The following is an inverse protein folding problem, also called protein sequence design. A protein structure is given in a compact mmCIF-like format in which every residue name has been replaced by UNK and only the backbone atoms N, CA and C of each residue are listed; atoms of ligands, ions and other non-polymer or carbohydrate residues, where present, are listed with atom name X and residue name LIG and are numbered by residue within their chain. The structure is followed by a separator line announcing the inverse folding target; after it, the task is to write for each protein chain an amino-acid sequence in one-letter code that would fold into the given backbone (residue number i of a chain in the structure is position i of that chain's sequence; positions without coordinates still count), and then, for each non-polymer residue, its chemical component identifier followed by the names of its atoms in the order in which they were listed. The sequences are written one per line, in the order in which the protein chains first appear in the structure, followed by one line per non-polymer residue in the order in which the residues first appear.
data_IF_164259752498
#
_entry.id   IF_164259752498
#
_cell.length_a   1.000
_cell.length_b   1.000
_cell.length_c   1.000
_cell.angle_alpha   90.00
_cell.angle_beta   90.00
_cell.angle_gamma   90.00
#
_symmetry.space_group_name_H-M   'P 1'
#
loop_
_entity.id
_entity.type
_entity.pdbx_description
1 polymer ?
#
# COMPACT_ATOMS: atom_id res chain seq x y z
N UNK A 1 59.77 -2.60 58.60
CA UNK A 1 60.90 -1.21 58.37
C UNK A 1 59.77 0.32 57.50
N UNK A 2 59.09 0.86 58.67
CA UNK A 2 59.04 2.25 58.84
C UNK A 2 58.90 3.03 57.09
N UNK A 3 58.43 4.02 57.06
CA UNK A 3 57.83 4.95 58.64
C UNK A 3 56.38 5.73 57.60
N UNK A 4 55.27 6.38 58.01
CA UNK A 4 54.68 7.66 58.00
C UNK A 4 55.68 8.58 57.14
N UNK A 5 55.48 9.33 56.50
CA UNK A 5 55.29 11.00 56.55
C UNK A 5 54.54 11.32 55.33
N UNK A 6 53.30 12.20 56.20
CA UNK A 6 52.40 13.43 55.16
C UNK A 6 53.24 14.54 54.66
N UNK A 7 52.60 15.29 53.47
CA UNK A 7 52.18 16.47 53.24
C UNK A 7 52.74 17.34 51.87
N UNK A 8 51.26 17.56 51.48
CA UNK A 8 51.00 18.57 50.54
C UNK A 8 51.33 19.25 49.48
N UNK A 9 50.69 18.95 48.46
CA UNK A 9 50.74 19.69 47.52
C UNK A 9 50.10 19.66 46.05
N UNK A 10 48.65 20.21 46.16
CA UNK A 10 48.01 20.52 44.87
C UNK A 10 48.31 21.68 44.30
N UNK A 11 48.32 20.81 43.02
CA UNK A 11 47.30 22.37 42.03
C UNK A 11 46.73 21.60 41.06
N UNK A 12 46.03 22.60 40.99
CA UNK A 12 44.89 21.97 39.96
C UNK A 12 44.81 22.24 38.51
N UNK A 13 44.27 21.03 37.77
CA UNK A 13 43.92 20.88 36.73
C UNK A 13 42.74 20.17 36.26
N UNK A 14 42.00 21.28 35.50
CA UNK A 14 40.67 21.97 35.17
C UNK A 14 39.98 20.74 33.99
N UNK A 15 39.81 19.26 34.64
CA UNK A 15 39.36 18.24 33.53
C UNK A 15 37.63 18.91 33.69
N UNK A 16 36.98 19.92 32.48
CA UNK A 16 35.79 19.63 32.20
C UNK A 16 35.50 18.44 31.79
N UNK A 17 34.55 17.65 32.57
CA UNK A 17 33.98 16.30 32.18
C UNK A 17 32.56 16.97 31.22
N UNK A 18 33.69 16.88 30.01
CA UNK A 18 32.46 16.88 28.60
C UNK A 18 31.80 15.15 29.21
N UNK A 19 30.48 15.39 29.96
CA UNK A 19 29.14 15.40 29.70
C UNK A 19 28.93 15.31 28.29
N UNK A 20 29.11 14.02 27.38
CA UNK A 20 27.87 13.62 26.25
C UNK A 20 27.20 12.70 26.73
N UNK A 21 25.96 13.82 26.60
CA UNK A 21 24.74 13.70 26.53
C UNK A 21 24.36 13.39 25.20
N UNK A 22 24.15 11.76 25.21
CA UNK A 22 23.67 10.65 24.39
C UNK A 22 22.45 11.46 23.50
N UNK A 23 22.51 12.38 22.39
CA UNK A 23 20.54 12.44 22.15
C UNK A 23 19.98 11.80 21.67
N UNK A 24 19.74 10.66 22.03
CA UNK A 24 19.07 9.81 21.81
C UNK A 24 17.87 8.96 22.54
N UNK A 25 17.33 9.82 23.33
CA UNK A 25 16.72 9.35 24.49
C UNK A 25 15.34 9.95 23.81
N UNK A 26 15.08 11.15 23.54
CA UNK A 26 13.82 12.17 23.18
C UNK A 26 13.17 11.28 22.43
N UNK A 27 13.55 10.31 21.10
CA UNK A 27 13.18 9.79 20.07
C UNK A 27 12.60 8.27 20.84
N UNK A 28 12.90 7.57 21.32
CA UNK A 28 12.59 6.60 22.37
C UNK A 28 11.51 6.94 23.00
N UNK A 29 11.54 7.96 24.15
CA UNK A 29 10.31 8.40 24.67
C UNK A 29 9.28 8.93 23.96
N UNK A 30 9.46 9.59 22.32
CA UNK A 30 8.41 10.02 21.82
C UNK A 30 7.92 9.00 21.44
N UNK A 31 8.75 7.74 20.15
CA UNK A 31 7.86 6.52 20.22
C UNK A 31 7.10 5.50 21.01
N UNK A 32 7.36 6.07 22.55
CA UNK A 32 6.51 5.07 23.16
C UNK A 32 5.51 5.99 23.97
N UNK A 33 5.57 6.94 24.21
CA UNK A 33 4.28 8.16 23.88
C UNK A 33 3.63 7.92 23.41
N UNK A 34 3.84 8.13 21.78
CA UNK A 34 2.56 7.74 21.06
C UNK A 34 2.32 6.39 20.74
N UNK A 35 3.20 5.42 21.04
CA UNK A 35 2.43 3.96 21.33
C UNK A 35 1.96 4.13 22.31
N UNK A 36 1.35 4.29 23.82
CA UNK A 36 0.50 4.41 24.72
C UNK A 36 -0.75 5.05 24.70
N UNK A 37 -0.18 6.60 23.60
CA UNK A 37 -1.76 6.96 22.91
C UNK A 37 -2.26 6.48 21.70
N UNK A 38 -1.73 5.87 21.13
CA UNK A 38 -2.19 4.97 20.61
C UNK A 38 -3.23 3.64 20.90
N UNK A 39 -2.40 2.52 21.81
CA UNK A 39 -3.20 1.78 22.56
C UNK A 39 -4.04 2.22 23.50
N UNK A 40 -3.97 3.68 23.81
CA UNK A 40 -4.87 4.14 25.47
C UNK A 40 -6.01 4.71 23.98
N UNK A 41 -5.84 5.31 22.89
CA UNK A 41 -7.05 5.58 21.64
C UNK A 41 -7.81 4.58 21.54
N UNK A 42 -6.82 3.61 21.18
CA UNK A 42 -7.31 1.93 20.71
C UNK A 42 -8.26 1.45 21.70
N UNK A 43 -8.09 1.18 23.39
CA UNK A 43 -8.70 1.44 24.14
C UNK A 43 -9.96 1.69 24.31
N UNK A 44 -9.90 2.87 24.43
CA UNK A 44 -11.17 3.90 24.59
C UNK A 44 -12.07 4.04 23.14
N UNK A 45 -11.60 3.82 21.82
CA UNK A 45 -12.29 3.43 21.08
C UNK A 45 -13.24 2.19 21.02
N UNK A 46 -12.14 0.83 22.06
CA UNK A 46 -12.68 -0.17 22.10
C UNK A 46 -14.17 -0.45 23.23
N UNK A 47 -13.72 0.76 24.37
CA UNK A 47 -14.89 0.52 25.60
C UNK A 47 -15.52 0.87 25.29
N UNK A 48 -15.46 2.22 23.85
CA UNK A 48 -17.14 3.20 23.65
C UNK A 48 -17.77 2.66 23.22
N UNK A 49 -17.46 1.16 22.29
CA UNK A 49 -18.10 0.25 21.23
C UNK A 49 -18.16 -0.82 21.94
N UNK A 50 -18.26 -1.09 23.50
CA UNK A 50 -18.60 -2.83 24.09
C UNK A 50 -19.77 -3.35 23.84
N UNK A 51 -20.77 -2.39 23.73
CA UNK A 51 -22.26 -2.86 23.36
C UNK A 51 -21.85 -3.71 22.25
N UNK A 52 -21.41 -3.64 20.76
CA UNK A 52 -21.31 -3.58 19.69
C UNK A 52 -20.26 -4.76 20.02
N UNK A 53 -19.56 -4.97 20.87
CA UNK A 53 -18.52 -6.26 20.70
C UNK A 53 -19.42 -7.18 21.72
N UNK A 54 -19.99 -7.09 22.38
CA UNK A 54 -21.21 -8.64 22.84
C UNK A 54 -22.25 -8.83 21.87
N UNK A 55 -22.93 -7.72 20.96
CA UNK A 55 -23.58 -8.06 20.00
C UNK A 55 -22.44 -8.74 19.00
N UNK A 56 -21.67 -8.48 18.79
CA UNK A 56 -20.50 -9.25 17.54
C UNK A 56 -20.36 -10.35 18.61
N UNK A 57 -20.13 -11.02 19.46
CA UNK A 57 -20.16 -12.12 19.89
C UNK A 57 -21.01 -13.52 19.89
N UNK A 58 -22.11 -12.67 19.85
CA UNK A 58 -23.20 -13.42 20.07
C UNK A 58 -23.61 -13.83 18.47
N UNK A 59 -23.53 -12.89 17.74
CA UNK A 59 -23.17 -13.00 16.35
C UNK A 59 -22.57 -13.85 15.85
N UNK A 60 -21.19 -14.33 15.92
CA UNK A 60 -20.24 -14.70 15.98
C UNK A 60 -20.41 -16.41 16.37
N UNK A 61 -21.62 -16.44 17.04
CA UNK A 61 -21.75 -17.85 17.89
C UNK A 61 -22.42 -18.63 17.22
N UNK A 62 -23.61 -17.71 16.17
CA UNK A 62 -24.32 -18.34 15.74
C UNK A 62 -24.08 -18.34 14.24
N UNK A 63 -22.75 -18.50 13.39
CA UNK A 63 -22.15 -18.19 12.33
C UNK A 63 -22.14 -19.23 11.62
N UNK A 64 -22.87 -19.02 10.10
CA UNK A 64 -23.02 -19.92 9.09
C UNK A 64 -22.06 -20.43 8.76
N UNK A 65 -21.13 -21.39 8.86
CA UNK A 65 -19.86 -21.99 8.54
C UNK A 65 -19.54 -22.30 7.17
N UNK A 66 -20.84 -22.39 6.05
CA UNK A 66 -20.64 -21.82 4.73
C UNK A 66 -20.73 -20.61 4.38
N UNK A 67 -20.69 -19.71 4.81
CA UNK A 67 -20.41 -18.34 5.00
C UNK A 67 -19.11 -17.88 5.29
N UNK A 68 -18.34 -18.28 6.16
CA UNK A 68 -17.38 -18.49 6.30
C UNK A 68 -16.20 -19.41 5.35
N UNK A 69 -17.00 -20.66 5.04
CA UNK A 69 -15.87 -21.03 4.22
C UNK A 69 -15.69 -20.28 2.35
N UNK A 70 -16.60 -19.78 2.54
CA UNK A 70 -16.88 -19.18 1.18
C UNK A 70 -16.26 -17.80 0.99
N UNK A 71 -15.80 -16.67 2.49
CA UNK A 71 -15.38 -15.82 3.10
C UNK A 71 -13.90 -16.17 2.42
N UNK A 72 -13.09 -17.24 2.66
CA UNK A 72 -11.96 -18.15 3.29
C UNK A 72 -11.87 -18.33 1.22
N UNK A 73 -12.55 -18.88 0.68
CA UNK A 73 -11.79 -19.15 -0.89
C UNK A 73 -11.91 -17.76 -1.69
N UNK A 74 -12.54 -16.44 -1.52
CA UNK A 74 -12.92 -15.52 -1.77
C UNK A 74 -11.53 -14.74 -1.44
N UNK A 75 -11.15 -14.94 -0.08
CA UNK A 75 -9.68 -14.59 0.23
C UNK A 75 -8.52 -15.37 -0.59
N UNK A 76 -8.44 -16.07 -0.73
CA UNK A 76 -7.49 -17.04 -1.06
C UNK A 76 -7.32 -16.56 -2.61
N UNK A 77 -8.64 -16.85 -3.29
CA UNK A 77 -8.28 -16.43 -4.67
C UNK A 77 -7.87 -14.85 -5.11
N UNK A 78 -8.04 -14.41 -4.04
CA UNK A 78 -7.37 -12.78 -4.34
C UNK A 78 -5.64 -12.90 -4.05
N UNK A 79 -5.29 -13.54 -3.13
CA UNK A 79 -3.70 -13.91 -2.99
C UNK A 79 -3.36 -14.62 -4.80
N UNK A 80 -3.98 -15.33 -4.65
CA UNK A 80 -3.50 -16.11 -5.95
C UNK A 80 -3.95 -15.33 -7.05
N UNK A 81 -5.23 -14.35 -7.49
CA UNK A 81 -4.64 -13.17 -8.38
C UNK A 81 -3.90 -12.27 -8.19
N UNK A 82 -3.39 -12.07 -7.05
CA UNK A 82 -2.38 -10.43 -6.71
C UNK A 82 -1.27 -11.73 -7.15
N UNK A 83 -0.99 -13.02 -6.17
CA UNK A 83 0.55 -13.60 -6.62
C UNK A 83 1.00 -13.78 -8.32
N UNK A 84 -0.42 -13.74 -8.88
CA UNK A 84 -0.26 -13.93 -10.98
C UNK A 84 0.15 -12.59 -10.99
N UNK A 85 -0.45 -11.79 -10.42
CA UNK A 85 -0.30 -10.18 -11.45
C UNK A 85 1.23 -9.48 -10.66
N UNK A 86 2.05 -10.22 -9.75
CA UNK A 86 3.12 -9.79 -9.51
C UNK A 86 4.21 -10.87 -10.23
N UNK A 87 3.88 -12.29 -10.72
CA UNK A 87 4.49 -13.41 -11.22
C UNK A 87 4.75 -12.82 -12.67
N UNK A 88 3.53 -12.40 -13.13
CA UNK A 88 3.26 -11.89 -14.84
C UNK A 88 4.65 -10.58 -14.84
N UNK A 89 4.51 -9.46 -13.94
CA UNK A 89 5.49 -8.60 -13.78
C UNK A 89 6.89 -9.24 -13.69
N UNK A 90 7.13 -10.34 -12.89
CA UNK A 90 8.60 -10.49 -12.71
C UNK A 90 8.91 -11.95 -14.34
N UNK A 91 8.07 -12.73 -14.56
CA UNK A 91 8.05 -13.07 -16.37
C UNK A 91 8.54 -12.45 -17.41
N UNK A 92 7.94 -10.55 -17.07
CA UNK A 92 8.15 -9.68 -18.47
C UNK A 92 9.77 -8.87 -18.08
N UNK A 93 10.16 -9.33 -16.92
CA UNK A 93 11.01 -8.96 -16.53
C UNK A 93 12.10 -9.56 -16.90
N UNK A 94 11.85 -11.44 -17.19
CA UNK A 94 13.24 -12.41 -17.66
C UNK A 94 13.33 -13.19 -16.12
N UNK A 95 12.43 -13.09 -14.95
CA UNK A 95 12.52 -13.86 -13.95
C UNK A 95 11.32 -14.76 -13.93
N UNK A 96 11.83 -16.30 -13.90
CA UNK A 96 10.58 -16.65 -13.66
C UNK A 96 10.48 -17.45 -12.12
N UNK A 97 9.50 -17.33 -11.77
CA UNK A 97 9.00 -17.56 -10.56
C UNK A 97 8.06 -18.68 -10.23
N UNK A 98 7.68 -19.90 -9.41
CA UNK A 98 6.49 -20.51 -9.70
C UNK A 98 5.36 -19.68 -8.16
N UNK A 99 3.98 -20.12 -8.84
CA UNK A 99 3.09 -19.30 -8.41
C UNK A 99 3.19 -19.59 -6.69
N UNK A 100 3.15 -20.89 -6.43
CA UNK A 100 2.73 -21.10 -5.07
C UNK A 100 3.88 -20.78 -3.99
N UNK A 101 5.45 -19.99 -4.48
CA UNK A 101 6.48 -18.88 -3.88
C UNK A 101 5.45 -17.79 -3.78
N UNK A 102 4.99 -17.84 -4.82
CA UNK A 102 4.56 -16.02 -5.07
C UNK A 102 3.12 -15.72 -4.24
N UNK A 103 2.45 -16.95 -4.18
CA UNK A 103 1.51 -16.78 -3.33
C UNK A 103 2.08 -16.65 -1.49
N UNK A 104 2.81 -18.11 -1.33
CA UNK A 104 3.17 -17.55 -0.05
C UNK A 104 4.25 -15.80 0.71
N UNK A 105 4.69 -15.41 -0.45
CA UNK A 105 5.09 -14.57 -0.67
C UNK A 105 4.13 -13.11 0.05
N UNK A 106 2.93 -13.56 -0.91
CA UNK A 106 1.87 -12.21 -0.54
C UNK A 106 1.07 -12.82 0.81
N UNK A 107 0.78 -14.25 1.19
CA UNK A 107 -0.02 -14.32 2.29
C UNK A 107 1.03 -14.00 3.89
N UNK A 108 2.31 -14.42 3.60
CA UNK A 108 3.22 -13.66 4.23
C UNK A 108 3.15 -11.83 4.56
N UNK A 109 3.44 -11.44 3.58
CA UNK A 109 3.28 -9.94 3.35
C UNK A 109 1.80 -9.10 3.84
N UNK A 110 1.40 -10.20 3.85
CA UNK A 110 -0.42 -9.52 4.23
C UNK A 110 0.30 -9.64 6.04
N UNK A 111 0.36 -11.17 6.18
CA UNK A 111 0.89 -11.21 7.72
C UNK A 111 1.33 -9.89 8.52
N UNK A 112 2.85 -9.96 7.56
CA UNK A 112 3.50 -8.63 8.03
C UNK A 112 2.77 -7.40 8.40
N UNK A 113 2.01 -7.07 6.97
CA UNK A 113 1.49 -5.99 7.16
C UNK A 113 -0.26 -5.67 8.00
N UNK A 114 -0.66 -6.65 8.98
CA UNK A 114 -1.80 -6.71 9.45
C UNK A 114 -1.26 -6.69 11.08
N UNK A 115 0.21 -7.56 11.53
CA UNK A 115 1.01 -7.64 12.62
C UNK A 115 1.64 -6.52 13.41
N UNK A 116 2.05 -5.71 12.42
CA UNK A 116 3.25 -4.40 13.04
C UNK A 116 2.72 -3.22 12.78
N UNK A 117 2.80 -2.33 13.52
CA UNK A 117 2.80 -0.73 13.40
C UNK A 117 3.55 -0.14 12.20
N UNK A 118 2.97 0.26 11.18
CA UNK A 118 3.69 0.57 10.05
C UNK A 118 3.88 -0.74 9.22
N UNK A 119 2.57 -1.84 9.53
CA UNK A 119 3.58 -2.84 8.88
C UNK A 119 3.14 -2.93 7.03
N UNK A 120 2.88 -2.32 6.49
CA UNK A 120 2.63 -1.78 5.09
C UNK A 120 4.38 -1.67 4.43
N UNK A 121 4.62 -0.88 5.30
CA UNK A 121 6.53 -0.34 5.19
C UNK A 121 7.27 -1.72 5.68
N UNK A 122 6.86 -2.50 6.60
CA UNK A 122 7.92 -3.46 6.94
C UNK A 122 7.46 -4.91 5.36
N UNK A 123 6.18 -5.11 5.43
CA UNK A 123 5.88 -6.16 4.19
C UNK A 123 6.26 -5.90 2.91
N UNK A 124 6.19 -4.47 2.39
CA UNK A 124 6.79 -3.83 0.93
C UNK A 124 8.33 -4.60 1.29
N UNK A 125 9.32 -4.26 2.33
CA UNK A 125 10.67 -4.15 2.22
C UNK A 125 10.81 -5.51 2.29
N UNK A 126 10.13 -6.73 3.28
CA UNK A 126 10.39 -8.00 3.23
C UNK A 126 10.12 -8.77 1.44
N UNK A 127 9.19 -8.21 1.10
CA UNK A 127 8.39 -9.11 -0.49
C UNK A 127 10.02 -8.43 -1.19
N UNK A 128 10.23 -7.69 -1.25
CA UNK A 128 11.15 -7.08 -2.17
C UNK A 128 12.60 -7.82 -2.12
N UNK A 129 12.98 -7.97 -0.69
CA UNK A 129 13.89 -8.41 -0.15
C UNK A 129 13.91 -10.33 -0.53
N UNK A 130 12.13 -11.05 -0.88
CA UNK A 130 11.92 -11.97 -1.16
C UNK A 130 12.10 -12.26 -2.79
N UNK A 131 11.61 -11.38 -3.37
CA UNK A 131 11.68 -11.38 -4.80
C UNK A 131 13.10 -11.46 -5.42
N UNK A 132 14.41 -10.14 -4.68
CA UNK A 132 15.98 -10.74 -4.86
C UNK A 132 16.52 -11.88 -4.60
N UNK A 133 15.93 -12.65 -3.49
CA UNK A 133 16.39 -14.06 -3.39
C UNK A 133 15.95 -14.85 -4.49
N UNK A 134 15.06 -14.50 -5.34
CA UNK A 134 14.55 -15.10 -6.41
C UNK A 134 15.01 -14.55 -7.93
N UNK A 135 16.40 -14.20 -8.01
CA UNK A 135 16.71 -13.57 -9.22
C UNK A 135 16.56 -12.43 -9.56
N UNK A 136 15.56 -11.74 -8.92
CA UNK A 136 15.46 -10.12 -9.55
C UNK A 136 16.14 -9.06 -8.97
N UNK A 137 16.57 -8.37 -9.89
CA UNK A 137 17.80 -7.64 -9.06
C UNK A 137 17.06 -6.49 -8.99
N UNK A 138 17.88 -5.28 -8.26
CA UNK A 138 16.93 -4.19 -7.21
C UNK A 138 15.86 -3.55 -8.16
N UNK A 139 16.17 -3.24 -9.67
CA UNK A 139 15.91 -2.57 -10.32
C UNK A 139 13.99 -2.93 -10.79
N UNK A 140 14.48 -4.46 -11.10
CA UNK A 140 12.95 -5.41 -11.47
C UNK A 140 12.91 -5.40 -10.21
N UNK A 141 12.73 -5.84 -9.27
CA UNK A 141 11.73 -5.69 -7.25
C UNK A 141 11.11 -4.58 -7.54
N UNK A 142 12.16 -3.37 -7.68
CA UNK A 142 11.27 -2.07 -7.19
C UNK A 142 10.41 -1.80 -8.39
N UNK A 143 10.52 -2.19 -9.78
CA UNK A 143 9.34 -2.08 -10.35
C UNK A 143 8.10 -2.76 -10.29
N UNK A 144 8.27 -3.90 -10.28
CA UNK A 144 7.09 -5.25 -9.93
C UNK A 144 6.61 -4.69 -8.23
N UNK A 145 6.90 -4.23 -7.76
CA UNK A 145 6.45 -3.37 -6.57
C UNK A 145 5.60 -2.22 -6.79
N UNK A 146 6.05 -1.40 -7.86
CA UNK A 146 5.74 0.10 -7.98
C UNK A 146 4.91 -0.12 -8.80
N UNK A 147 4.94 -0.95 -10.24
CA UNK A 147 3.80 -1.21 -11.29
C UNK A 147 2.48 -2.57 -11.12
N UNK A 148 2.55 -3.09 -9.80
CA UNK A 148 1.91 -4.02 -8.97
C UNK A 148 1.28 -2.71 -7.95
N UNK A 149 1.75 -2.15 -8.02
CA UNK A 149 0.89 -0.93 -6.50
C UNK A 149 0.37 -0.06 -7.17
N UNK A 150 0.61 0.36 -8.57
CA UNK A 150 -0.13 0.90 -8.99
C UNK A 150 -1.18 0.58 -9.95
N UNK A 151 -1.29 -0.26 -10.63
CA UNK A 151 -2.28 -0.92 -11.17
C UNK A 151 -3.54 -1.00 -9.88
N UNK A 152 -2.79 -2.09 -8.60
CA UNK A 152 -4.27 -1.87 -7.84
C UNK A 152 -4.45 -1.14 -7.25
N UNK A 153 -3.92 -0.09 -6.71
CA UNK A 153 -4.70 1.53 -6.34
C UNK A 153 -5.33 1.72 -7.57
N UNK A 154 -5.28 1.59 -8.61
CA UNK A 154 -5.79 2.88 -9.98
C UNK A 154 -7.08 1.38 -10.16
N UNK A 155 -6.77 -0.08 -9.53
CA UNK A 155 -8.22 -0.46 -10.37
C UNK A 155 -9.06 -0.10 -8.52
N UNK A 156 -8.49 0.12 -7.45
CA UNK A 156 -9.52 -0.09 -6.79
C UNK A 156 -9.93 1.23 -6.71
N UNK A 157 -9.47 2.49 -6.97
CA UNK A 157 -10.18 3.37 -7.43
C UNK A 157 -10.79 3.27 -8.78
N UNK A 158 -11.02 2.45 -9.70
CA UNK A 158 -12.09 2.13 -10.31
C UNK A 158 -13.40 1.83 -9.21
N UNK A 159 -13.13 1.05 -9.08
CA UNK A 159 -14.49 0.16 -8.15
C UNK A 159 -14.76 1.55 -7.19
N UNK A 160 -13.99 2.21 -6.42
CA UNK A 160 -14.91 3.38 -6.31
C UNK A 160 -15.60 4.29 -6.83
N UNK A 161 -15.13 4.74 -8.40
CA UNK A 161 -16.24 5.19 -9.35
C UNK A 161 -17.32 4.65 -9.80
N UNK A 162 -16.96 3.27 -9.85
CA UNK A 162 -18.55 2.16 -10.16
C UNK A 162 -18.83 2.02 -9.36
N UNK A 163 -18.58 1.95 -7.55
CA UNK A 163 -19.78 2.38 -6.56
C UNK A 163 -20.06 3.17 -6.30
N UNK A 164 -19.40 4.13 -6.70
CA UNK A 164 -20.27 6.07 -6.34
C UNK A 164 -21.44 5.48 -7.42
N UNK A 165 -21.53 5.19 -9.13
CA UNK A 165 -22.01 5.50 -9.95
C UNK A 165 -23.30 4.22 -9.48
N UNK A 166 -22.90 3.31 -8.97
CA UNK A 166 -24.08 1.83 -8.97
C UNK A 166 -24.56 2.55 -7.45
N UNK A 167 -24.42 3.40 -6.62
CA UNK A 167 -24.91 3.73 -5.17
C UNK A 167 -25.97 5.39 -5.75
N UNK A 168 -26.01 5.32 -6.91
CA UNK A 168 -27.17 6.52 -7.37
C UNK A 168 -26.99 7.92 -7.08
N UNK A 169 -28.22 8.77 -7.42
CA UNK A 169 -28.21 10.19 -6.99
C UNK A 169 -28.00 11.13 -5.23
N UNK A 170 -28.66 9.66 -4.79
CA UNK A 170 -28.79 9.95 -3.33
C UNK A 170 -27.35 8.97 -2.57
N UNK A 171 -26.16 8.56 -3.41
CA UNK A 171 -25.35 7.46 -2.68
C UNK A 171 -24.19 8.55 -2.16
N UNK A 172 -23.67 8.04 -1.05
CA UNK A 172 -22.38 7.87 -0.03
C UNK A 172 -21.55 9.43 -0.69
N UNK A 173 -21.12 8.56 -1.96
CA UNK A 173 -20.59 9.09 -3.15
C UNK A 173 -20.76 10.22 -4.02
N UNK A 174 -22.06 10.60 -4.36
CA UNK A 174 -22.76 11.36 -5.31
C UNK A 174 -22.27 12.49 -6.00
N UNK A 175 -22.11 13.55 -4.76
CA UNK A 175 -21.01 14.25 -4.73
C UNK A 175 -19.82 14.96 -5.10
N UNK A 176 -18.94 13.77 -5.33
CA UNK A 176 -17.79 13.86 -5.40
C UNK A 176 -17.50 12.94 -7.09
N UNK A 177 -18.88 12.85 -7.50
CA UNK A 177 -18.66 11.48 -8.64
C UNK A 177 -18.23 12.07 -9.79
N UNK A 178 -18.62 13.25 -10.46
CA UNK A 178 -18.09 14.32 -11.35
C UNK A 178 -16.52 14.04 -11.24
N UNK A 179 -15.89 14.71 -10.21
CA UNK A 179 -14.30 14.62 -9.54
C UNK A 179 -14.11 13.39 -9.83
N UNK A 180 -14.33 12.10 -9.45
CA UNK A 180 -13.81 10.64 -9.58
C UNK A 180 -13.80 10.30 -10.75
N UNK A 181 -14.66 10.82 -11.92
CA UNK A 181 -14.86 10.35 -13.20
C UNK A 181 -13.80 11.43 -13.60
N UNK A 182 -13.81 12.21 -13.27
CA UNK A 182 -12.79 12.89 -14.28
C UNK A 182 -11.65 12.46 -13.88
N UNK A 183 -11.10 12.60 -12.80
CA UNK A 183 -9.80 11.92 -12.26
C UNK A 183 -9.46 10.67 -12.77
N UNK A 184 -10.42 9.26 -12.65
CA UNK A 184 -10.59 7.72 -13.55
C UNK A 184 -10.03 8.27 -14.83
N UNK A 185 -10.17 9.04 -15.43
CA UNK A 185 -10.34 9.54 -17.11
C UNK A 185 -8.32 10.04 -17.51
N UNK A 186 -7.91 10.71 -16.43
CA UNK A 186 -6.59 10.91 -16.42
C UNK A 186 -5.61 10.33 -17.09
N UNK A 187 -5.56 8.68 -16.77
CA UNK A 187 -4.78 7.66 -17.18
C UNK A 187 -4.82 7.79 -18.95
N UNK A 188 -6.40 7.62 -19.19
CA UNK A 188 -6.62 7.97 -21.01
C UNK A 188 -6.22 8.31 -21.49
N UNK A 189 -6.47 9.85 -20.74
CA UNK A 189 -6.30 11.33 -21.55
C UNK A 189 -4.74 11.71 -21.94
N UNK A 190 -4.01 11.09 -20.82
CA UNK A 190 -2.56 10.88 -21.00
C UNK A 190 -2.00 10.28 -22.12
N UNK A 191 -2.31 8.79 -22.25
CA UNK A 191 -2.25 7.41 -23.18
C UNK A 191 -2.82 7.72 -24.74
N UNK A 192 -4.31 8.64 -24.80
CA UNK A 192 -4.28 9.02 -25.87
C UNK A 192 -3.71 10.63 -26.50
N UNK A 193 -3.12 11.60 -25.37
CA UNK A 193 -2.31 11.97 -25.73
C UNK A 193 -1.07 11.62 -26.40
N UNK A 194 -0.47 11.17 -25.36
CA UNK A 194 0.82 10.28 -26.20
C UNK A 194 1.06 9.25 -27.53
N UNK A 195 -0.39 9.17 -27.43
CA UNK A 195 -0.69 8.16 -28.58
C UNK A 195 -0.51 9.34 -30.17
N UNK A 196 -1.40 10.31 -29.44
CA UNK A 196 -1.56 11.24 -30.83
C UNK A 196 -0.50 12.29 -31.15
N UNK A 197 0.41 12.77 -30.17
CA UNK A 197 1.77 13.16 -30.15
C UNK A 197 2.79 12.08 -30.50
N UNK A 198 3.00 11.04 -30.87
CA UNK A 198 3.58 10.28 -31.73
C UNK A 198 3.16 9.93 -32.74
N UNK A 199 2.48 10.66 -33.54
CA UNK A 199 1.90 10.56 -34.43
C UNK A 199 1.90 12.12 -35.36
N UNK A 200 2.33 13.06 -34.50
CA UNK A 200 2.19 14.54 -35.02
C UNK A 200 3.92 15.67 -34.83
N UNK A 201 4.51 15.53 -35.70
CA UNK A 201 5.97 16.22 -35.75
C UNK A 201 6.15 17.40 -34.94
N UNK A 202 5.40 18.02 -34.63
CA UNK A 202 4.91 19.27 -33.42
C UNK A 202 5.29 19.01 -31.99
N UNK A 203 5.27 17.96 -31.37
CA UNK A 203 5.63 17.04 -30.20
C UNK A 203 7.60 17.19 -29.91
N UNK A 204 7.94 16.78 -30.97
CA UNK A 204 9.74 16.80 -30.95
C UNK A 204 9.68 17.97 -30.91
N UNK A 205 8.95 19.24 -31.05
CA UNK A 205 9.07 20.84 -31.14
C UNK A 205 9.02 21.09 -29.36
N UNK A 206 7.66 20.86 -29.03
CA UNK A 206 7.15 20.92 -27.84
C UNK A 206 7.64 20.25 -26.51
N UNK A 207 8.62 19.30 -26.82
CA UNK A 207 9.25 18.69 -25.91
C UNK A 207 9.89 19.11 -24.66
N UNK A 208 11.06 20.13 -25.42
CA UNK A 208 11.96 21.00 -24.47
C UNK A 208 11.51 21.50 -23.98
N UNK A 209 10.34 22.87 -24.13
CA UNK A 209 9.81 23.60 -22.95
C UNK A 209 9.06 22.96 -21.89
N UNK A 210 8.18 21.67 -22.71
CA UNK A 210 7.23 21.26 -21.48
C UNK A 210 8.21 20.38 -20.29
N UNK A 211 9.38 19.81 -20.68
CA UNK A 211 10.64 19.66 -19.63
C UNK A 211 11.27 20.64 -19.19
N UNK A 212 11.14 21.63 -19.52
CA UNK A 212 11.66 22.80 -19.04
C UNK A 212 10.62 23.13 -17.71
N UNK A 213 9.76 23.45 -17.94
CA UNK A 213 8.55 24.06 -17.01
C UNK A 213 8.41 22.85 -15.92
N UNK A 214 8.12 21.64 -16.40
CA UNK A 214 8.20 20.61 -15.11
C UNK A 214 9.52 20.32 -14.51
N UNK A 215 10.85 20.94 -14.75
CA UNK A 215 12.02 21.36 -14.07
C UNK A 215 11.29 22.15 -12.97
N UNK A 216 10.95 23.53 -13.78
CA UNK A 216 11.13 24.76 -12.68
C UNK A 216 9.88 24.33 -11.99
N UNK A 217 9.28 23.17 -11.36
CA UNK A 217 8.42 22.64 -10.20
C UNK A 217 9.08 22.39 -9.35
N UNK A 218 8.95 22.51 -8.14
CA UNK A 218 9.50 21.89 -6.79
C UNK A 218 9.24 20.30 -6.93
N UNK A 219 10.01 19.62 -7.07
CA UNK A 219 10.17 18.13 -7.29
C UNK A 219 10.21 17.59 -8.66
N UNK A 220 10.34 18.77 -9.31
CA UNK A 220 9.60 18.18 -11.13
C UNK A 220 10.71 17.41 -11.90
N UNK A 221 11.77 17.94 -11.57
CA UNK A 221 13.18 17.22 -12.09
C UNK A 221 13.53 15.73 -11.58
N UNK A 222 13.04 15.19 -10.05
CA UNK A 222 13.35 14.33 -9.78
C UNK A 222 12.06 13.14 -9.99
N UNK A 223 10.33 14.34 -10.12
CA UNK A 223 9.45 13.32 -10.72
C UNK A 223 9.82 13.04 -12.29
N UNK A 224 10.25 14.04 -13.16
CA UNK A 224 10.60 13.82 -14.64
C UNK A 224 11.66 12.92 -14.73
N UNK A 225 12.56 12.44 -14.12
CA UNK A 225 13.77 12.01 -14.06
C UNK A 225 13.46 9.86 -13.08
N UNK A 226 12.30 9.69 -12.74
CA UNK A 226 11.62 8.92 -12.42
C UNK A 226 10.37 8.01 -12.88
N UNK A 227 9.91 9.00 -13.89
CA UNK A 227 9.30 8.79 -14.77
C UNK A 227 10.21 8.37 -16.18
N UNK A 228 10.89 8.73 -16.76
CA UNK A 228 12.68 8.77 -17.22
C UNK A 228 12.82 7.43 -17.76
N UNK A 229 13.42 7.12 -16.07
CA UNK A 229 13.79 5.96 -15.78
C UNK A 229 12.69 4.73 -15.78
N UNK A 230 11.42 4.83 -15.19
CA UNK A 230 10.41 3.73 -15.67
C UNK A 230 10.29 4.00 -17.29
N UNK A 231 10.53 5.22 -18.23
CA UNK A 231 10.21 5.09 -19.25
C UNK A 231 11.43 4.06 -20.07
N UNK A 232 12.22 4.24 -19.72
CA UNK A 232 13.49 3.42 -20.30
C UNK A 232 13.20 2.26 -19.88
N UNK A 233 12.68 1.58 -19.27
CA UNK A 233 13.11 0.27 -18.45
C UNK A 233 11.41 -0.17 -19.61
N UNK A 234 10.66 0.27 -19.57
CA UNK A 234 9.44 0.13 -20.57
C UNK A 234 9.68 -0.15 -22.55
N UNK A 235 11.04 0.42 -22.26
CA UNK A 235 11.45 0.17 -23.65
C UNK A 235 12.24 -1.57 -23.70
N UNK A 236 12.77 -1.81 -22.45
CA UNK A 236 13.66 -3.53 -22.18
C UNK A 236 12.51 -4.05 -22.14
N UNK A 237 11.38 -3.87 -21.86
CA UNK A 237 10.56 -4.84 -21.25
C UNK A 237 8.86 -4.56 -22.61
N UNK A 238 8.70 -5.23 -23.50
CA UNK A 238 7.29 -4.59 -24.67
C UNK A 238 6.09 -5.25 -24.19
N UNK A 239 5.87 -5.71 -23.11
CA UNK A 239 4.27 -6.19 -23.02
C UNK A 239 3.02 -5.82 -24.01
N UNK A 240 2.91 -6.78 -24.77
CA UNK A 240 1.21 -6.53 -25.44
C UNK A 240 0.45 -5.84 -24.88
N UNK A 241 -0.20 -5.30 -25.58
CA UNK A 241 -1.64 -4.70 -24.89
C UNK A 241 -2.58 -5.18 -24.00
N UNK A 242 -2.59 -6.51 -24.84
CA UNK A 242 -3.43 -7.57 -23.67
C UNK A 242 -2.68 -7.71 -22.80
N UNK A 243 -1.18 -8.22 -22.83
CA UNK A 243 -0.67 -8.15 -21.78
C UNK A 243 -1.09 -7.35 -20.42
N UNK A 244 -0.95 -5.77 -20.54
CA UNK A 244 -1.06 -4.97 -19.82
C UNK A 244 -3.02 -5.09 -19.14
N UNK A 245 -4.05 -5.15 -20.41
CA UNK A 245 -5.08 -5.48 -19.42
C UNK A 245 -5.12 -6.57 -18.82
N UNK A 246 -4.80 -7.90 -19.07
CA UNK A 246 -4.64 -8.89 -18.12
C UNK A 246 -4.05 -8.42 -16.77
N UNK A 247 -3.28 -7.88 -16.82
CA UNK A 247 -2.18 -7.88 -15.42
C UNK A 247 -3.54 -6.43 -14.32
N UNK A 248 -3.62 -6.03 -14.98
CA UNK A 248 -5.12 -4.74 -14.78
C UNK A 248 -6.13 -5.26 -14.29
N UNK A 249 -6.44 -6.76 -14.97
CA UNK A 249 -7.53 -7.72 -15.03
C UNK A 249 -7.42 -8.09 -13.42
N UNK A 250 -6.56 -8.91 -13.05
CA UNK A 250 -5.74 -9.60 -12.45
C UNK A 250 -5.80 -8.76 -10.86
N UNK A 251 -5.30 -7.57 -10.98
CA UNK A 251 -5.53 -6.22 -9.97
C UNK A 251 -6.61 -5.78 -9.88
N UNK A 252 -7.43 -6.22 -10.57
CA UNK A 252 -9.46 -5.64 -10.36
C UNK A 252 -10.05 -7.00 -9.60
N UNK A 253 -9.30 -8.08 -10.11
CA UNK A 253 -9.87 -9.52 -9.97
C UNK A 253 -9.47 -9.67 -8.23
N UNK A 254 -8.49 -8.98 -7.81
CA UNK A 254 -8.11 -8.89 -6.69
C UNK A 254 -8.60 -8.55 -5.90
N UNK A 255 -9.45 -6.74 -5.68
CA UNK A 255 -9.95 -6.43 -4.99
C UNK A 255 -11.70 -6.40 -4.95
N UNK A 256 -12.17 -7.28 -6.51
CA UNK A 256 -13.33 -7.85 -6.57
C UNK A 256 -13.37 -9.27 -5.50
N UNK A 257 -13.10 -10.17 -5.27
CA UNK A 257 -12.50 -10.74 -4.60
C UNK A 257 -12.15 -10.62 -3.00
N UNK A 258 -11.87 -9.78 -2.92
CA UNK A 258 -12.25 -8.94 -1.25
C UNK A 258 -13.08 -8.05 -0.87
N UNK A 259 -13.68 -8.06 -1.90
CA UNK A 259 -14.97 -6.92 -1.76
C UNK A 259 -15.94 -8.53 -1.89
N UNK A 260 -16.05 -9.36 -2.31
CA UNK A 260 -16.68 -10.66 -2.31
C UNK A 260 -16.76 -11.36 -0.74
N UNK A 261 -15.08 -11.54 -0.13
CA UNK A 261 -14.72 -11.83 0.51
C UNK A 261 -15.56 -11.18 2.06
N UNK A 262 -16.08 -9.76 1.94
CA UNK A 262 -16.34 -9.00 3.00
C UNK A 262 -18.19 -9.06 3.05
N UNK A 263 -18.67 -9.25 1.71
CA UNK A 263 -20.13 -9.99 1.37
C UNK A 263 -20.34 -11.37 1.60
N UNK A 264 -19.60 -12.31 2.04
CA UNK A 264 -19.50 -13.27 2.52
C UNK A 264 -19.70 -13.38 3.60
N UNK A 265 -18.66 -12.52 4.47
CA UNK A 265 -18.59 -12.21 6.09
C UNK A 265 -19.95 -11.76 6.33
N UNK A 266 -20.88 -10.98 5.77
CA UNK A 266 -21.87 -10.08 5.97
C UNK A 266 -22.66 -10.89 6.46
N UNK A 267 -22.54 -11.85 4.94
CA UNK A 267 -23.47 -13.25 5.17
C UNK A 267 -24.06 -14.13 5.95
N UNK A 268 -22.48 -14.12 6.45
CA UNK A 268 -21.51 -15.20 7.46
C UNK A 268 -22.68 -14.89 8.61
N UNK A 269 -22.79 -13.89 9.06
CA UNK A 269 -23.13 -13.23 10.54
C UNK A 269 -25.11 -12.82 10.26
N UNK A 270 -25.34 -13.55 8.94
CA UNK A 270 -27.01 -12.97 8.81
C UNK A 270 -27.21 -11.57 8.31
N UNK A 271 -26.53 -10.99 8.42
CA UNK A 271 -26.26 -9.39 8.29
C UNK A 271 -27.02 -9.19 7.16
N UNK A 272 -27.83 -7.58 6.67
CA UNK A 272 -28.08 -7.50 5.71
C UNK A 272 -27.10 -7.01 4.87
N UNK A 273 -27.13 -7.17 3.41
CA UNK A 273 -25.86 -7.06 2.31
C UNK A 273 -26.78 -5.19 1.94
N UNK A 274 -25.60 -4.56 2.24
CA UNK A 274 -26.26 -2.58 1.51
C UNK A 274 -25.59 -2.96 -0.15
N UNK A 275 -26.30 -3.60 -0.98
CA UNK A 275 -25.44 -3.44 -2.47
C UNK A 275 -25.16 -2.51 -3.06
N UNK A 276 -26.29 -1.21 -2.64
CA UNK A 276 -25.72 0.22 -3.72
C UNK A 276 -24.65 0.76 -2.77
N UNK A 277 -24.40 0.44 -1.34
CA UNK A 277 -23.52 0.95 -0.67
C UNK A 277 -22.26 0.48 -0.59
N UNK A 278 -22.29 -0.56 -0.79
CA UNK A 278 -20.63 -1.61 0.34
C UNK A 278 -19.79 -1.52 -0.80
N UNK A 279 -19.50 -1.09 -2.27
CA UNK A 279 -18.57 -0.40 -3.29
C UNK A 279 -17.65 0.24 -2.58
N UNK A 280 -18.84 1.38 -2.03
CA UNK A 280 -18.35 3.05 -1.87
C UNK A 280 -17.73 2.51 -0.62
N UNK A 281 -18.53 2.13 0.51
CA UNK A 281 -17.93 1.67 1.56
C UNK A 281 -16.34 0.98 1.79
N UNK A 282 -16.33 -0.14 1.08
CA UNK A 282 -15.28 -1.50 0.97
C UNK A 282 -13.84 -0.41 0.27
N UNK A 283 -14.12 1.04 -0.49
CA UNK A 283 -13.22 1.15 -1.18
C UNK A 283 -12.32 2.46 -0.38
N UNK A 284 -13.36 3.05 0.16
CA UNK A 284 -13.34 4.51 0.95
C UNK A 284 -12.22 3.65 2.62
N UNK A 285 -12.77 2.31 3.20
CA UNK A 285 -12.21 1.52 4.25
C UNK A 285 -10.81 1.41 3.46
N UNK A 286 -10.43 1.09 2.38
CA UNK A 286 -9.21 0.40 1.90
C UNK A 286 -8.26 1.37 1.93
N UNK A 287 -8.93 2.28 1.06
CA UNK A 287 -7.93 3.92 1.11
C UNK A 287 -7.79 4.52 2.85
N UNK A 288 -8.36 4.32 2.99
CA UNK A 288 -8.44 4.81 4.80
C UNK A 288 -7.15 3.91 5.37
N UNK A 289 -7.57 2.42 5.05
CA UNK A 289 -6.37 1.68 5.48
C UNK A 289 -4.76 1.74 5.19
N UNK A 290 -4.91 2.55 4.04
CA UNK A 290 -3.72 2.39 2.97
C UNK A 290 -2.77 3.99 4.11
N UNK A 291 -3.35 4.66 5.24
CA UNK A 291 -2.61 5.20 5.66
C UNK A 291 -2.16 4.56 7.39
N UNK A 292 -1.12 4.07 7.41
CA UNK A 292 -0.81 3.04 8.32
C UNK A 292 -0.35 4.23 9.70
N UNK A 293 -0.98 4.59 10.50
CA UNK A 293 -0.99 5.31 11.48
C UNK A 293 -1.62 4.52 12.75
N UNK A 294 -2.22 2.88 13.07
CA UNK A 294 -2.33 2.06 13.66
C UNK A 294 -2.04 0.84 13.04
N UNK A 295 -1.73 -0.35 13.92
CA UNK A 295 -1.89 -1.52 13.14
C UNK A 295 -3.65 -2.20 13.45
N UNK A 296 -3.42 -3.13 12.42
CA UNK A 296 -5.19 -3.48 11.82
C UNK A 296 -5.05 -3.47 10.92
#
# INVERSE_FOLDING_TARGET
MVSDASVVGAPIDDGSGEHVVHPHDWKWWARRIVGAALLGLAIALAYGRRHELHQAIDLLSELRISGLVVAIAFEAASMVAFARLQRWLLHEGGVEVGLIPMVQITLAGNALSTSLPGGAAWAAAWAFGQLRRRGADRVLAGWVVLVAGALASYALFMLLVIGSLVAGSRGPAASARPVLIALAAIPFVVAAFVLAAKRWPIVERLAPPAQRALRALPKGGTALGAIQRTWERLLTVRPSRAAWIEAFGLGALNWLENCACLVACIWAIHGHIPWHGILVAYTLTQVLASVPITPG
#
